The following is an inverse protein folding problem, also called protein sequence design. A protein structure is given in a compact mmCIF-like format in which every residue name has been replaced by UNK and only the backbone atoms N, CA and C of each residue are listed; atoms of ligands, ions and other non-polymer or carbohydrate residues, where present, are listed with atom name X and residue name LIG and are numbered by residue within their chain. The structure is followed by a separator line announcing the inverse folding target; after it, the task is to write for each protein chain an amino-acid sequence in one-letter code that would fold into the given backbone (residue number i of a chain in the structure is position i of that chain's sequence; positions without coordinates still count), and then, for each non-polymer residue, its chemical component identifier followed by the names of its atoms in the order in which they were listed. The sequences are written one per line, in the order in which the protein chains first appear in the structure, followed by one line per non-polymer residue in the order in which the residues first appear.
data_IF_881172808624
#
_entry.id   IF_881172808624
#
_cell.length_a   1.000
_cell.length_b   1.000
_cell.length_c   1.000
_cell.angle_alpha   90.00
_cell.angle_beta   90.00
_cell.angle_gamma   90.00
#
_symmetry.space_group_name_H-M   'P 1'
#
loop_
_entity.id
_entity.type
_entity.pdbx_description
1 polymer ?
#
# COMPACT_ATOMS: atom_id res chain seq x y z
N UNK A 1 -1.61 -51.71 31.09
CA UNK A 1 -1.33 -50.96 29.65
C UNK A 1 -2.01 -51.55 28.37
N UNK A 2 -2.56 -50.71 27.81
CA UNK A 2 -3.35 -51.07 26.42
C UNK A 2 -3.20 -49.82 25.30
N UNK A 3 -1.92 -50.65 24.58
CA UNK A 3 -1.89 -49.15 23.11
C UNK A 3 -2.85 -49.56 22.52
N UNK A 4 -3.47 -48.53 22.49
CA UNK A 4 -4.58 -47.98 21.61
C UNK A 4 -4.01 -47.41 20.13
N UNK A 5 -3.17 -48.06 18.92
CA UNK A 5 -2.98 -47.40 18.23
C UNK A 5 -4.37 -46.66 17.08
N UNK A 6 -4.42 -45.88 17.27
CA UNK A 6 -5.62 -45.29 15.87
C UNK A 6 -4.44 -43.94 15.51
N UNK A 7 -3.77 -44.49 14.46
CA UNK A 7 -3.87 -43.74 13.59
C UNK A 7 -3.65 -43.75 11.89
N UNK A 8 -4.70 -44.18 11.54
CA UNK A 8 -5.20 -44.60 10.26
C UNK A 8 -6.00 -43.84 9.53
N UNK A 9 -5.67 -42.63 9.24
CA UNK A 9 -6.68 -41.97 7.98
C UNK A 9 -5.65 -40.52 7.62
N UNK A 10 -4.58 -41.00 6.96
CA UNK A 10 -4.56 -39.56 5.61
C UNK A 10 -4.42 -40.70 4.17
N UNK A 11 -5.10 -40.46 3.42
CA UNK A 11 -5.01 -40.80 1.80
C UNK A 11 -4.15 -40.84 1.64
N UNK A 12 -3.03 -41.60 0.18
CA UNK A 12 -2.73 -40.57 -0.45
C UNK A 12 -2.73 -39.70 -1.40
N UNK A 13 -4.40 -39.07 -1.30
CA UNK A 13 -4.96 -38.42 -2.15
C UNK A 13 -4.83 -36.90 -1.31
N UNK A 14 -5.11 -37.37 0.53
CA UNK A 14 -4.64 -36.45 0.88
C UNK A 14 -3.30 -36.08 1.77
N UNK A 15 -2.42 -36.65 1.19
CA UNK A 15 -0.97 -36.28 1.54
C UNK A 15 -0.53 -35.46 0.01
N UNK A 16 -1.10 -35.92 -1.04
CA UNK A 16 -0.92 -35.04 -2.39
C UNK A 16 -1.93 -33.91 -2.21
N UNK A 17 -2.78 -33.19 -1.46
CA UNK A 17 -3.75 -32.09 -1.59
C UNK A 17 -3.02 -31.58 0.01
N UNK A 18 -2.38 -32.25 0.79
CA UNK A 18 -1.63 -31.47 2.16
C UNK A 18 -0.29 -30.64 1.32
N UNK A 19 0.70 -31.59 0.38
CA UNK A 19 1.97 -31.35 -0.35
C UNK A 19 1.61 -30.21 -0.60
N UNK A 20 0.27 -29.82 -1.77
CA UNK A 20 0.30 -28.84 -2.66
C UNK A 20 -0.69 -27.53 -2.01
N UNK A 21 -1.41 -27.90 -0.96
CA UNK A 21 -1.12 -26.34 -0.34
C UNK A 21 -0.22 -25.72 0.55
N UNK A 22 0.45 -26.52 0.97
CA UNK A 22 2.10 -26.21 1.17
C UNK A 22 2.89 -25.23 0.33
N UNK A 23 2.91 -26.03 -0.56
CA UNK A 23 3.20 -25.37 -2.03
C UNK A 23 2.92 -24.08 -2.32
N UNK A 24 1.80 -23.91 -2.23
CA UNK A 24 1.22 -22.07 -2.27
C UNK A 24 1.44 -21.35 -0.89
N UNK A 25 1.70 -21.50 0.25
CA UNK A 25 2.17 -20.97 1.27
C UNK A 25 3.34 -20.30 1.04
N UNK A 26 2.58 -19.18 0.09
CA UNK A 26 4.20 -17.80 -0.18
C UNK A 26 4.12 -17.13 0.69
N UNK A 27 5.39 -16.73 1.11
CA UNK A 27 5.49 -15.55 2.49
C UNK A 27 5.22 -14.38 1.61
N UNK A 28 4.16 -13.80 2.33
CA UNK A 28 3.68 -12.33 2.15
C UNK A 28 4.37 -11.33 2.49
N UNK A 29 5.42 -10.74 1.13
CA UNK A 29 6.64 -10.28 1.59
C UNK A 29 5.79 -9.03 1.61
N UNK A 30 5.09 -8.02 2.89
CA UNK A 30 4.66 -6.72 3.07
C UNK A 30 5.31 -5.67 2.37
N UNK A 31 5.11 -4.80 1.64
CA UNK A 31 5.44 -3.71 0.92
C UNK A 31 6.31 -3.18 1.97
N UNK A 32 7.39 -2.34 2.54
CA UNK A 32 7.41 -2.14 3.41
C UNK A 32 6.84 -0.51 2.93
N UNK A 33 6.42 0.47 4.54
CA UNK A 33 5.65 1.52 4.11
C UNK A 33 6.68 2.62 4.13
N UNK A 34 6.54 3.41 2.78
CA UNK A 34 7.30 4.55 2.52
C UNK A 34 6.66 5.67 3.29
N UNK A 35 6.35 6.26 4.20
CA UNK A 35 6.31 7.84 4.87
C UNK A 35 5.78 8.96 3.84
N UNK A 36 7.16 9.20 3.19
CA UNK A 36 7.69 9.84 1.72
C UNK A 36 8.31 9.92 1.13
N UNK A 37 7.93 9.05 0.19
CA UNK A 37 8.76 9.21 -1.58
C UNK A 37 9.26 10.30 -1.55
N UNK A 38 10.74 10.33 -2.65
CA UNK A 38 11.47 11.34 -2.90
C UNK A 38 10.82 11.79 -3.75
N UNK A 39 10.17 13.50 -3.91
CA UNK A 39 9.70 14.38 -4.83
C UNK A 39 11.30 15.26 -5.96
N UNK A 40 11.73 14.15 -6.77
CA UNK A 40 12.53 14.56 -7.37
C UNK A 40 12.89 16.02 -7.99
N UNK A 41 13.66 16.84 -8.24
CA UNK A 41 13.44 17.95 -8.87
C UNK A 41 13.33 17.73 -10.24
N UNK A 42 12.76 18.42 -10.99
CA UNK A 42 12.47 18.76 -12.86
C UNK A 42 11.35 17.16 -13.20
N UNK A 43 10.95 17.12 -12.11
CA UNK A 43 9.24 15.74 -12.19
C UNK A 43 8.48 16.67 -12.64
N UNK A 44 7.91 15.89 -13.49
CA UNK A 44 6.21 16.80 -13.68
C UNK A 44 5.33 16.43 -12.42
N UNK A 45 5.07 17.83 -12.15
CA UNK A 45 4.28 17.68 -11.24
C UNK A 45 2.71 17.24 -11.71
N UNK A 46 2.17 16.50 -10.59
CA UNK A 46 0.73 15.78 -11.11
C UNK A 46 -0.31 17.24 -11.20
N UNK A 47 -1.27 16.94 -11.73
CA UNK A 47 -2.21 17.80 -11.90
C UNK A 47 -3.07 18.03 -10.23
N UNK A 48 -2.54 19.56 -9.96
CA UNK A 48 -3.15 20.03 -8.70
C UNK A 48 -4.73 21.22 -9.40
N UNK A 49 -5.63 20.31 -8.92
CA UNK A 49 -6.86 21.05 -8.84
C UNK A 49 -7.92 20.74 -7.32
N UNK A 50 -7.94 21.92 -6.76
CA UNK A 50 -8.64 22.30 -5.64
C UNK A 50 -9.57 23.60 -5.50
N UNK A 51 -10.91 23.13 -5.01
CA UNK A 51 -11.22 24.81 -3.94
C UNK A 51 -10.43 25.22 -3.44
N UNK A 52 -10.57 26.77 -3.55
CA UNK A 52 -10.39 27.69 -2.58
C UNK A 52 -10.96 28.01 -1.43
N UNK A 53 -10.86 29.32 -0.56
CA UNK A 53 -11.06 29.68 0.37
C UNK A 53 -12.83 30.18 0.09
N UNK A 54 -12.97 30.19 -0.96
CA UNK A 54 -13.96 30.99 -1.42
C UNK A 54 -14.85 30.12 -2.03
N UNK A 55 -14.41 28.71 -2.39
CA UNK A 55 -14.79 27.80 -3.21
C UNK A 55 -15.10 27.62 -4.88
N UNK A 56 -13.84 28.37 -5.36
CA UNK A 56 -13.73 28.77 -6.32
C UNK A 56 -12.76 27.76 -6.75
N UNK A 57 -12.68 26.86 -7.71
CA UNK A 57 -12.00 25.76 -8.26
C UNK A 57 -10.67 26.33 -8.82
N UNK A 58 -9.63 26.39 -8.57
CA UNK A 58 -7.93 26.84 -8.60
C UNK A 58 -7.27 25.52 -9.04
N UNK A 59 -6.63 25.90 -10.06
CA UNK A 59 -5.42 24.54 -10.53
C UNK A 59 -3.89 25.46 -10.11
N UNK A 60 -2.63 24.69 -10.50
CA UNK A 60 -1.67 25.06 -10.44
C UNK A 60 -1.15 26.20 -11.42
N UNK A 61 -2.03 25.98 -12.86
CA UNK A 61 -1.72 26.95 -13.96
C UNK A 61 -2.54 28.56 -13.05
N UNK A 62 -3.22 28.40 -12.59
CA UNK A 62 -3.97 29.71 -12.38
C UNK A 62 -3.18 30.39 -11.06
N UNK A 63 -2.67 29.66 -10.45
CA UNK A 63 -2.09 30.03 -8.93
C UNK A 63 -0.61 30.43 -9.17
N UNK A 64 0.02 30.11 -10.05
CA UNK A 64 1.66 29.84 -10.32
C UNK A 64 2.04 31.82 -10.94
N UNK A 65 2.51 32.12 -10.45
CA UNK A 65 3.35 33.32 -10.91
C UNK A 65 4.53 33.12 -11.28
N UNK A 66 5.62 34.56 -12.18
CA UNK A 66 6.46 34.83 -13.03
C UNK A 66 7.78 33.59 -12.30
N UNK A 67 7.73 33.33 -10.83
CA UNK A 67 9.04 33.00 -10.06
C UNK A 67 8.50 32.06 -9.29
N UNK A 68 6.94 31.22 -10.07
CA UNK A 68 7.02 30.01 -9.47
C UNK A 68 5.91 29.98 -8.73
N UNK A 69 5.95 29.50 -7.45
CA UNK A 69 4.66 29.18 -6.39
C UNK A 69 5.44 28.09 -5.31
N UNK A 70 5.28 28.36 -4.25
CA UNK A 70 5.65 27.57 -3.06
C UNK A 70 4.76 26.71 -2.53
N UNK A 71 4.41 25.36 -2.25
CA UNK A 71 3.74 24.83 -2.14
C UNK A 71 4.13 24.15 -0.05
N UNK A 72 2.85 24.91 0.54
CA UNK A 72 3.21 24.60 2.01
C UNK A 72 2.66 23.47 2.49
N UNK A 73 2.65 22.22 2.73
CA UNK A 73 1.78 21.26 3.11
C UNK A 73 1.65 20.74 5.35
N UNK A 74 0.84 21.37 5.38
CA UNK A 74 0.73 21.01 6.44
C UNK A 74 -0.32 20.10 7.06
N UNK A 75 -0.03 18.98 7.80
CA UNK A 75 -0.98 17.88 8.71
C UNK A 75 -0.84 18.36 9.96
N UNK A 76 -2.80 18.62 10.47
CA UNK A 76 -2.65 18.86 11.92
C UNK A 76 -3.01 17.00 11.95
N UNK A 77 -2.37 16.70 13.30
CA UNK A 77 -2.97 15.14 13.90
C UNK A 77 -3.18 15.68 15.06
N UNK A 78 -4.88 15.19 15.39
CA UNK A 78 -4.99 14.73 16.82
C UNK A 78 -4.81 13.57 16.89
N UNK A 79 -4.00 13.06 17.80
CA UNK A 79 -3.29 12.43 18.50
C UNK A 79 -3.94 12.06 19.60
#
# INVERSE_FOLDING_TARGET
MKHITLCRIISPTGKALLSLLFCFFGASLAQGFIWSPELQVGSSLPELRAQDQQGDLRSFEDLKGGNGMLFMLSRSFDW
#
